data_IF_672444710745
#
_entry.id   IF_672444710745
#
_cell.length_a   1.000
_cell.length_b   1.000
_cell.length_c   1.000
_cell.angle_alpha   90.00
_cell.angle_beta   90.00
_cell.angle_gamma   90.00
#
_symmetry.space_group_name_H-M   'P 1'
#
loop_
_entity.id
_entity.type
_entity.pdbx_description
1 polymer ?
#
# COMPACT_ATOMS: atom_id res chain seq x y z
N UNK A 1 -4.73 18.13 6.48
CA UNK A 1 -5.23 16.97 6.72
C UNK A 1 -4.46 15.52 6.62
N UNK A 2 -4.86 15.04 7.57
CA UNK A 2 -4.27 13.51 7.38
C UNK A 2 -4.65 12.29 6.43
N UNK A 3 -4.07 11.72 5.87
CA UNK A 3 -4.86 11.00 4.56
C UNK A 3 -4.53 9.31 4.80
N UNK A 4 -4.94 8.79 6.09
CA UNK A 4 -4.78 7.46 6.58
C UNK A 4 -6.26 7.16 7.44
N UNK A 5 -6.29 6.35 7.58
CA UNK A 5 -7.42 5.58 8.08
C UNK A 5 -7.09 5.83 9.76
N UNK A 6 -8.13 5.64 10.70
CA UNK A 6 -8.10 5.79 11.92
C UNK A 6 -7.13 4.59 12.54
N UNK A 7 -7.04 3.88 12.14
CA UNK A 7 -6.36 2.55 12.64
C UNK A 7 -4.76 2.24 12.39
N UNK A 8 -4.48 2.77 10.75
CA UNK A 8 -2.89 3.34 10.24
C UNK A 8 -2.60 4.61 10.99
N UNK A 9 -3.55 5.57 11.61
CA UNK A 9 -3.26 6.56 12.14
C UNK A 9 -2.43 6.13 13.60
N UNK A 10 -3.01 5.27 14.09
CA UNK A 10 -2.62 4.63 15.30
C UNK A 10 -1.47 4.28 15.95
N UNK A 11 -1.00 3.41 14.66
CA UNK A 11 0.01 2.00 14.58
C UNK A 11 1.32 3.74 14.02
N UNK A 12 0.80 4.98 13.08
CA UNK A 12 1.97 5.48 12.75
C UNK A 12 2.28 6.38 14.01
N UNK A 13 1.46 6.93 15.14
CA UNK A 13 1.49 7.15 16.22
C UNK A 13 2.31 6.75 17.41
N UNK A 14 2.78 5.18 17.09
CA UNK A 14 3.70 4.39 17.72
C UNK A 14 5.15 4.63 17.27
N UNK A 15 5.11 5.01 16.06
CA UNK A 15 6.65 4.90 15.36
C UNK A 15 6.77 6.39 15.25
N UNK A 16 8.49 6.58 15.68
CA UNK A 16 8.68 7.86 15.80
C UNK A 16 9.12 8.41 15.03
N UNK A 17 8.62 9.54 14.01
CA UNK A 17 9.08 10.16 12.51
C UNK A 17 9.87 11.31 12.74
N UNK A 18 10.32 11.69 14.13
CA UNK A 18 10.97 12.70 14.65
C UNK A 18 12.54 13.16 13.48
N UNK A 19 12.77 13.60 12.73
CA UNK A 19 13.88 13.68 12.05
C UNK A 19 14.34 12.39 11.34
N UNK A 20 13.02 11.64 10.92
CA UNK A 20 13.70 10.85 10.23
C UNK A 20 13.39 10.43 8.79
N UNK A 21 14.14 9.80 7.65
CA UNK A 21 13.78 10.23 6.18
C UNK A 21 12.67 8.88 5.97
N UNK A 22 11.56 8.89 5.55
CA UNK A 22 10.57 7.91 5.59
C UNK A 22 10.22 7.68 3.61
N UNK A 23 10.62 6.50 3.71
CA UNK A 23 9.62 5.72 2.13
C UNK A 23 8.80 5.60 1.75
N UNK A 24 8.02 5.72 0.95
CA UNK A 24 6.45 5.25 0.31
C UNK A 24 7.00 4.38 -1.17
N UNK A 25 6.51 3.32 -1.50
CA UNK A 25 6.51 2.66 -2.23
C UNK A 25 4.99 2.45 -2.68
N UNK A 26 4.75 3.06 -4.35
CA UNK A 26 3.55 3.07 -5.10
C UNK A 26 2.78 4.54 -4.46
N UNK A 27 3.18 5.04 -4.31
CA UNK A 27 2.74 6.46 -3.50
C UNK A 27 1.39 7.06 -4.54
N UNK A 28 1.28 6.77 -5.23
CA UNK A 28 0.22 7.57 -6.07
C UNK A 28 0.55 9.49 -6.17
N UNK A 29 -0.42 9.87 -5.60
CA UNK A 29 -0.21 11.80 -5.91
C UNK A 29 0.10 11.59 -4.51
N UNK A 30 1.15 10.97 -3.62
CA UNK A 30 2.12 11.24 -2.51
C UNK A 30 1.22 11.97 -1.11
N UNK A 31 0.00 12.08 -1.85
CA UNK A 31 -0.96 12.60 -0.50
C UNK A 31 -0.64 11.98 1.14
N UNK A 32 -0.21 10.59 1.21
CA UNK A 32 -0.21 10.19 2.28
C UNK A 32 1.15 10.38 2.65
N UNK A 33 2.22 10.47 2.08
CA UNK A 33 3.76 10.88 2.39
C UNK A 33 3.55 12.24 2.95
N UNK A 34 3.45 13.28 2.21
CA UNK A 34 2.82 14.44 2.35
C UNK A 34 2.27 14.98 3.78
N UNK A 35 1.51 14.02 3.83
CA UNK A 35 0.77 14.32 5.10
C UNK A 35 1.57 14.04 6.56
N UNK A 36 2.17 12.62 6.25
CA UNK A 36 3.26 12.01 7.38
C UNK A 36 4.30 12.60 7.53
N UNK A 37 4.96 13.29 6.59
CA UNK A 37 5.80 14.19 7.08
C UNK A 37 5.86 16.02 7.55
N UNK A 38 4.69 16.08 7.21
CA UNK A 38 4.27 17.30 7.41
C UNK A 38 3.86 17.36 9.11
N UNK A 39 3.05 16.03 9.44
CA UNK A 39 2.56 15.64 10.93
C UNK A 39 3.26 15.34 11.60
N UNK A 40 4.37 14.63 11.41
CA UNK A 40 5.20 13.64 11.96
C UNK A 40 6.72 14.47 12.38
N UNK A 41 7.06 15.47 11.94
CA UNK A 41 8.43 16.57 11.88
C UNK A 41 9.29 15.57 11.10
N UNK A 42 8.85 14.59 10.06
CA UNK A 42 10.22 13.99 9.37
C UNK A 42 11.21 15.18 8.77
N UNK A 43 12.77 14.57 8.04
CA UNK A 43 13.04 15.19 7.92
C UNK A 43 13.01 14.71 6.73
N UNK A 44 12.92 14.08 5.29
CA UNK A 44 12.89 13.96 4.30
C UNK A 44 11.83 12.85 3.77
N UNK A 45 11.00 13.00 3.70
CA UNK A 45 9.87 11.77 2.61
C UNK A 45 10.58 11.76 0.92
N UNK A 46 10.24 10.64 0.65
CA UNK A 46 10.05 9.90 -0.78
C UNK A 46 9.26 9.09 -1.48
N UNK A 47 8.98 9.43 -2.41
CA UNK A 47 7.71 8.62 -2.52
C UNK A 47 8.22 8.66 -4.31
N UNK A 48 7.67 6.81 -4.78
CA UNK A 48 7.77 6.11 -5.80
C UNK A 48 6.86 5.96 -6.17
N UNK A 49 7.13 5.77 -7.81
CA UNK A 49 5.54 5.46 -8.93
C UNK A 49 5.24 5.40 -9.87
N UNK A 50 5.25 4.58 -10.50
CA UNK A 50 5.21 4.48 -12.20
C UNK A 50 4.22 5.31 -12.83
N UNK A 51 3.43 6.22 -12.18
CA UNK A 51 2.50 7.09 -13.04
C UNK A 51 2.93 8.49 -13.01
N UNK A 52 3.66 8.72 -13.75
CA UNK A 52 4.39 10.19 -14.30
C UNK A 52 3.46 11.52 -14.06
N UNK A 53 2.53 11.05 -14.39
CA UNK A 53 1.19 12.44 -13.79
C UNK A 53 0.83 12.37 -12.34
N UNK A 54 0.78 11.27 -11.48
CA UNK A 54 0.51 11.75 -10.55
C UNK A 54 1.77 11.83 -10.00
N UNK A 55 3.31 11.02 -10.15
CA UNK A 55 4.39 11.72 -9.39
C UNK A 55 4.45 13.20 -9.70
N UNK A 56 4.27 14.00 -11.15
CA UNK A 56 4.21 15.48 -11.22
C UNK A 56 3.56 16.07 -10.28
N UNK A 57 2.14 16.00 -10.24
CA UNK A 57 1.41 16.04 -9.35
C UNK A 57 1.97 16.39 -7.77
N UNK A 58 2.30 15.19 -7.23
CA UNK A 58 3.28 15.02 -5.69
C UNK A 58 4.04 16.09 -5.73
N UNK A 59 4.91 16.35 -6.86
CA UNK A 59 6.07 17.12 -6.14
C UNK A 59 5.94 18.68 -6.50
N UNK A 60 4.80 18.92 -7.60
CA UNK A 60 3.67 20.40 -7.62
C UNK A 60 3.17 20.32 -6.10
N UNK A 61 2.63 19.72 -5.17
CA UNK A 61 2.06 19.73 -3.85
C UNK A 61 3.41 19.68 -2.77
N UNK A 62 4.40 19.22 -2.98
CA UNK A 62 5.35 19.38 -2.30
C UNK A 62 5.69 21.00 -2.25
N UNK A 63 6.15 21.35 -3.13
CA UNK A 63 6.74 22.75 -3.70
C UNK A 63 5.78 23.33 -3.04
N UNK A 64 4.26 23.41 -3.04
CA UNK A 64 3.03 24.31 -2.51
C UNK A 64 3.24 24.40 -1.83
N UNK A 65 3.35 23.37 -0.38
CA UNK A 65 3.45 23.09 0.95
C UNK A 65 4.63 24.01 1.29
N UNK A 66 6.12 23.60 0.68
CA UNK A 66 7.41 23.71 1.44
C UNK A 66 7.58 22.30 1.92
N UNK A 67 7.49 21.42 1.57
CA UNK A 67 7.49 20.28 2.53
C UNK A 67 9.02 19.40 1.63
N UNK A 68 9.80 18.96 2.55
CA UNK A 68 10.93 18.26 2.26
C UNK A 68 10.89 16.87 1.48
N UNK A 69 9.79 16.95 0.69
CA UNK A 69 9.41 15.45 -0.17
C UNK A 69 10.14 15.74 -1.45
N UNK A 70 10.43 15.01 -1.85
CA UNK A 70 10.64 13.92 -3.42
C UNK A 70 9.54 12.96 -3.83
N UNK A 71 9.38 12.92 -5.13
CA UNK A 71 8.47 11.95 -5.75
C UNK A 71 9.45 11.54 -7.31
N UNK A 72 9.57 10.21 -7.73
CA UNK A 72 9.98 9.45 -8.44
C UNK A 72 9.29 8.78 -9.36
N UNK A 73 9.09 8.96 -10.48
CA UNK A 73 8.50 8.37 -11.58
C UNK A 73 9.29 7.16 -12.00
N UNK A 74 8.94 6.09 -11.28
CA UNK A 74 10.19 4.85 -11.49
C UNK A 74 9.26 3.58 -11.43
N UNK A 75 9.88 2.18 -12.47
CA UNK A 75 9.06 1.32 -11.81
C UNK A 75 10.51 0.99 -10.78
N UNK A 76 9.42 0.25 -9.53
CA UNK A 76 9.92 -0.38 -7.99
C UNK A 76 11.24 -1.23 -8.68
N UNK A 77 11.38 -1.93 -9.24
CA UNK A 77 12.47 -3.00 -10.04
C UNK A 77 13.77 -1.96 -10.51
N UNK A 78 13.41 -0.80 -10.73
CA UNK A 78 14.36 -0.19 -11.36
C UNK A 78 15.04 1.42 -10.59
N UNK A 79 14.69 1.23 -9.08
CA UNK A 79 15.11 2.12 -8.18
C UNK A 79 16.44 2.40 -7.94
N UNK A 80 17.25 3.37 -8.08
CA UNK A 80 18.13 3.58 -8.30
C UNK A 80 19.10 3.02 -6.97
N UNK A 81 20.17 2.70 -6.94
CA UNK A 81 21.22 2.32 -5.90
C UNK A 81 21.55 3.58 -4.86
N UNK A 82 21.02 4.81 -5.20
CA UNK A 82 21.58 5.50 -4.34
C UNK A 82 20.20 5.77 -2.99
N UNK A 83 18.92 5.12 -2.95
CA UNK A 83 18.76 4.68 -2.55
C UNK A 83 18.64 3.86 -1.32
N UNK A 84 19.65 3.13 -1.62
CA UNK A 84 20.20 1.91 -0.59
C UNK A 84 20.43 2.27 0.55
N UNK A 85 19.61 1.97 1.72
CA UNK A 85 19.94 2.14 3.12
C UNK A 85 19.58 3.11 3.29
N UNK A 86 18.57 4.20 2.84
CA UNK A 86 18.41 5.37 3.03
C UNK A 86 16.96 5.85 3.65
N UNK A 87 16.22 4.99 3.92
CA UNK A 87 14.67 4.80 4.97
C UNK A 87 15.16 4.57 6.26
N UNK A 88 14.27 5.30 7.31
CA UNK A 88 14.34 4.82 8.31
C UNK A 88 12.81 4.38 8.54
N UNK A 89 11.95 4.85 7.93
CA UNK A 89 10.47 4.29 7.87
C UNK A 89 10.01 4.20 6.60
N UNK A 90 9.52 2.64 6.39
CA UNK A 90 8.86 2.41 4.85
C UNK A 90 7.53 2.45 5.30
N UNK A 91 6.61 3.05 3.78
CA UNK A 91 4.94 2.89 4.68
C UNK A 91 4.55 1.97 2.89
N UNK A 92 4.20 1.48 3.02
CA UNK A 92 3.12 0.69 1.60
C UNK A 92 1.55 0.95 1.97
N UNK A 93 1.08 1.57 1.24
CA UNK A 93 -0.57 1.22 1.33
C UNK A 93 -1.52 0.99 0.37
N UNK A 94 -2.76 0.98 0.95
CA UNK A 94 -3.49 -0.03 0.10
C UNK A 94 -3.48 0.05 -1.98
N UNK A 95 -3.68 -1.28 -2.68
CA UNK A 95 -3.56 -1.08 -3.73
C UNK A 95 -2.20 -1.07 -4.31
N UNK A 96 -0.73 -1.24 -3.32
CA UNK A 96 0.29 -1.42 -3.92
C UNK A 96 0.38 -2.97 -4.28
N UNK A 97 0.46 -3.92 -3.39
CA UNK A 97 0.91 -5.37 -4.06
C UNK A 97 -0.02 -6.00 -5.08
N UNK A 98 -1.12 -5.76 -5.51
CA UNK A 98 -1.24 -6.20 -6.64
C UNK A 98 -0.73 -5.65 -8.04
N UNK A 99 -0.22 -5.22 -8.15
CA UNK A 99 1.00 -4.67 -9.24
C UNK A 99 2.17 -5.45 -9.53
N UNK A 100 2.44 -6.75 -8.69
CA UNK A 100 3.39 -7.11 -8.45
C UNK A 100 3.19 -8.79 -8.63
N UNK A 101 3.56 -9.07 -9.28
CA UNK A 101 3.38 -10.80 -9.43
C UNK A 101 4.15 -11.77 -8.23
N UNK A 102 5.94 -10.77 -8.40
CA UNK A 102 6.62 -11.60 -6.90
C UNK A 102 7.26 -10.93 -5.67
N UNK A 103 6.07 -11.10 -5.35
CA UNK A 103 6.38 -10.36 -3.71
C UNK A 103 7.68 -10.34 -3.02
N UNK A 104 8.62 -11.50 -3.11
CA UNK A 104 9.56 -11.58 -2.49
C UNK A 104 10.76 -11.00 -3.53
N UNK A 105 10.53 -10.53 -4.94
CA UNK A 105 11.44 -9.15 -5.37
C UNK A 105 10.73 -8.50 -4.96
N UNK A 106 9.73 -8.08 -4.86
CA UNK A 106 9.58 -6.46 -4.57
C UNK A 106 9.66 -6.11 -3.01
N UNK A 107 9.61 -7.11 -1.90
CA UNK A 107 10.28 -6.74 -0.52
C UNK A 107 11.96 -6.88 -0.59
N UNK A 108 12.46 -7.28 -1.39
CA UNK A 108 14.30 -7.83 -1.51
C UNK A 108 14.57 -5.66 -2.54
N UNK A 109 13.83 -5.50 -3.27
CA UNK A 109 14.05 -3.90 -3.39
C UNK A 109 13.86 -2.67 -1.99
N UNK A 110 12.23 -3.07 -1.64
CA UNK A 110 12.20 -2.20 -0.14
C UNK A 110 12.94 -2.73 0.69
N UNK A 111 13.47 -3.48 1.10
CA UNK A 111 14.32 -4.04 2.06
C UNK A 111 15.79 -3.23 1.72
N UNK A 112 16.19 -3.45 0.48
CA UNK A 112 17.47 -2.97 0.29
C UNK A 112 17.60 -1.46 0.34
N UNK A 113 16.07 -0.63 0.13
CA UNK A 113 16.53 1.08 0.79
C UNK A 113 16.05 1.07 2.06
N UNK A 114 15.71 0.16 2.89
CA UNK A 114 15.79 0.32 4.11
C UNK A 114 17.17 0.19 4.86
N UNK A 115 17.19 1.47 5.88
CA UNK A 115 18.80 1.08 6.68
C UNK A 115 18.14 -0.16 7.86
N UNK A 116 19.52 -0.65 8.03
CA UNK A 116 18.96 -1.54 9.26
C UNK A 116 18.23 -0.69 10.78
N UNK A 117 17.72 -2.03 11.13
CA UNK A 117 16.79 -1.00 12.01
C UNK A 117 15.49 -0.58 12.31
N UNK A 118 15.34 -0.30 10.74
CA UNK A 118 14.17 0.66 9.75
C UNK A 118 12.83 -0.13 10.21
N UNK A 119 11.97 0.62 10.28
CA UNK A 119 10.47 0.23 10.53
C UNK A 119 9.75 0.31 8.98
N UNK A 120 8.83 -0.95 8.77
CA UNK A 120 8.04 -0.87 7.80
C UNK A 120 6.87 -0.92 8.40
N UNK A 121 5.75 -0.47 7.90
CA UNK A 121 4.30 -0.08 7.81
C UNK A 121 3.55 -0.59 6.84
N UNK A 122 3.05 -1.53 6.49
CA UNK A 122 1.78 -1.85 5.39
C UNK A 122 0.79 -2.35 5.66
N UNK A 123 -0.20 -1.28 5.12
CA UNK A 123 -1.45 -1.40 5.22
C UNK A 123 -2.32 -1.82 4.05
N UNK A 124 -2.78 -2.61 4.10
CA UNK A 124 -3.60 -2.97 2.75
C UNK A 124 -5.17 -4.31 2.87
N UNK A 125 -5.38 -4.20 2.07
CA UNK A 125 -6.52 -5.25 1.47
C UNK A 125 -6.22 -6.61 2.78
N UNK A 126 -7.33 -6.90 3.06
CA UNK A 126 -7.25 -8.66 3.65
C UNK A 126 -7.14 -9.55 2.66
N UNK A 127 -6.26 -10.87 2.64
CA UNK A 127 -6.20 -11.44 1.64
C UNK A 127 -7.42 -12.36 1.40
N UNK A 128 -8.21 -12.13 2.61
CA UNK A 128 -9.17 -13.16 2.69
C UNK A 128 -10.40 -12.66 1.37
N UNK A 129 -10.32 -10.90 1.37
CA UNK A 129 -11.02 -10.14 0.50
C UNK A 129 -11.21 -10.64 -1.25
N UNK A 130 -9.78 -11.82 -1.35
CA UNK A 130 -10.01 -12.28 -2.82
C UNK A 130 -10.56 -13.19 -3.09
N UNK A 131 -11.54 -13.78 -1.96
CA UNK A 131 -12.52 -14.79 -2.01
C UNK A 131 -14.04 -14.13 -2.46
N UNK A 132 -14.55 -13.13 -2.40
CA UNK A 132 -15.64 -12.50 -2.33
C UNK A 132 -15.72 -11.89 -4.06
N UNK A 133 -17.07 -11.70 -4.23
CA UNK A 133 -17.06 -10.75 -5.23
C UNK A 133 -17.65 -9.39 -4.99
N UNK A 134 -16.99 -8.49 -5.78
CA UNK A 134 -17.43 -6.89 -5.70
C UNK A 134 -19.08 -6.72 -6.76
N UNK A 135 -19.50 -5.82 -6.36
CA UNK A 135 -20.02 -4.65 -7.69
C UNK A 135 -19.75 -4.27 -8.71
N UNK A 136 -20.12 -5.46 -9.95
CA UNK A 136 -19.45 -5.68 -10.84
C UNK A 136 -19.19 -6.96 -11.54
N UNK A 137 -18.86 -7.88 -10.92
CA UNK A 137 -18.51 -9.08 -11.23
C UNK A 137 -19.49 -9.95 -11.31
N UNK A 138 -19.53 -10.70 -12.28
CA UNK A 138 -20.54 -11.23 -12.76
C UNK A 138 -21.09 -12.27 -11.44
N UNK A 139 -20.07 -12.46 -10.57
CA UNK A 139 -21.11 -13.71 -9.87
C UNK A 139 -21.37 -12.87 -8.66
N UNK A 140 -21.54 -11.38 -8.72
CA UNK A 140 -22.06 -10.94 -7.35
C UNK A 140 -22.90 -11.13 -6.89
N UNK A 141 -23.80 -11.28 -5.74
CA UNK A 141 -24.88 -11.54 -5.45
C UNK A 141 -25.15 -10.60 -4.17
N UNK A 142 -25.84 -9.64 -4.56
CA UNK A 142 -26.61 -8.42 -3.34
C UNK A 142 -27.29 -9.10 -2.34
N UNK A 143 -27.24 -10.11 -2.03
CA UNK A 143 -28.36 -11.47 -1.03
C UNK A 143 -27.21 -12.14 -0.20
N UNK A 144 -26.38 -12.81 -0.99
CA UNK A 144 -25.19 -13.22 -0.35
C UNK A 144 -23.97 -13.05 -0.55
N UNK A 145 -23.49 -11.38 -0.35
CA UNK A 145 -22.08 -11.02 -0.68
C UNK A 145 -21.16 -11.34 0.60
N UNK A 146 -21.11 -12.52 1.09
CA UNK A 146 -19.98 -12.88 2.12
C UNK A 146 -20.01 -14.52 1.64
N UNK A 147 -20.39 -14.76 0.39
CA UNK A 147 -20.24 -15.56 -0.66
C UNK A 147 -19.06 -16.18 -1.11
N UNK A 148 -18.35 -17.46 -0.83
CA UNK A 148 -16.88 -17.41 -1.49
C UNK A 148 -17.06 -17.97 -3.21
N UNK A 149 -16.57 -16.84 -4.02
CA UNK A 149 -16.89 -17.54 -5.38
C UNK A 149 -15.63 -17.45 -6.18
N UNK A 150 -14.53 -17.16 -5.63
CA UNK A 150 -13.29 -17.31 -6.24
C UNK A 150 -12.30 -18.21 -5.02
N UNK A 151 -11.07 -18.64 -5.78
CA UNK A 151 -10.06 -19.30 -4.90
C UNK A 151 -9.20 -18.01 -3.96
N UNK A 152 -8.71 -18.31 -2.79
CA UNK A 152 -7.70 -17.57 -1.75
C UNK A 152 -6.42 -17.33 -2.80
N UNK A 153 -6.49 -18.51 -3.35
CA UNK A 153 -5.25 -18.96 -3.99
C UNK A 153 -5.06 -18.51 -5.92
N UNK A 154 -5.86 -18.14 -6.41
CA UNK A 154 -6.24 -17.11 -7.12
C UNK A 154 -4.48 -16.56 -7.45
N UNK A 155 -4.41 -16.40 -8.40
CA UNK A 155 -2.96 -15.30 -8.19
C UNK A 155 -3.40 -14.46 -9.62
N UNK A 156 -3.98 -14.33 -10.49
CA UNK A 156 -3.74 -13.22 -11.39
C UNK A 156 -5.48 -12.99 -12.13
N UNK A 157 -5.94 -12.00 -12.22
CA UNK A 157 -6.89 -11.03 -12.24
C UNK A 157 -6.35 -9.96 -13.79
N UNK A 158 -7.28 -9.95 -14.99
CA UNK A 158 -7.00 -9.24 -15.97
C UNK A 158 -8.41 -8.00 -15.85
N UNK A 159 -8.13 -6.51 -15.75
CA UNK A 159 -8.81 -5.70 -15.81
C UNK A 159 -8.78 -5.31 -16.90
N UNK A 160 -9.81 -3.62 -17.49
CA UNK A 160 -9.34 -3.39 -17.97
C UNK A 160 -10.79 -2.09 -17.51
N UNK A 161 -10.75 -1.83 -16.53
CA UNK A 161 -11.67 -0.61 -15.75
C UNK A 161 -10.47 0.14 -14.39
N UNK A 162 -11.00 1.21 -14.65
CA UNK A 162 -10.39 2.32 -13.52
C UNK A 162 -10.92 2.95 -12.82
N UNK A 163 -10.47 3.54 -11.90
CA UNK A 163 -11.51 4.49 -10.62
C UNK A 163 -10.74 5.63 -10.61
N UNK A 164 -11.05 6.65 -10.75
CA UNK A 164 -10.16 7.79 -9.62
C UNK A 164 -10.79 7.72 -8.17
N UNK A 165 -10.02 7.56 -7.50
CA UNK A 165 -10.19 7.57 -5.65
C UNK A 165 -10.86 9.00 -5.60
N UNK A 166 -10.63 9.61 -6.16
CA UNK A 166 -10.65 10.64 -5.53
C UNK A 166 -12.41 11.38 -5.90
N UNK A 167 -12.96 10.62 -6.80
CA UNK A 167 -14.20 11.13 -7.46
C UNK A 167 -15.32 10.29 -7.17
N UNK A 168 -14.75 8.63 -7.24
CA UNK A 168 -15.32 7.52 -7.31
C UNK A 168 -16.62 7.48 -8.27
N UNK A 169 -15.49 8.48 -9.73
CA UNK A 169 -15.78 8.04 -11.30
C UNK A 169 -15.08 6.96 -12.02
N UNK A 170 -15.61 5.29 -12.12
CA UNK A 170 -15.11 4.96 -13.15
C UNK A 170 -14.26 5.68 -14.43
N UNK A 171 -13.61 4.95 -15.14
CA UNK A 171 -13.15 5.08 -16.37
C UNK A 171 -12.65 3.77 -17.29
N UNK A 172 -12.51 3.58 -18.41
CA UNK A 172 -12.17 2.56 -19.22
C UNK A 172 -10.76 2.56 -19.51
N UNK A 173 -10.02 2.18 -18.57
CA UNK A 173 -7.72 1.82 -18.56
C UNK A 173 -7.88 0.99 -19.84
N UNK A 174 -6.24 1.02 -20.07
CA UNK A 174 -5.19 -0.01 -20.85
C UNK A 174 -5.83 -1.06 -19.94
N UNK A 175 -5.92 -2.68 -21.03
CA UNK A 175 -6.12 -3.68 -20.03
C UNK A 175 -4.79 -3.43 -19.30
N UNK A 176 -5.03 -4.40 -17.78
CA UNK A 176 -3.59 -4.56 -17.07
C UNK A 176 -3.87 -5.73 -16.46
N UNK A 177 -3.02 -6.45 -15.66
CA UNK A 177 -3.03 -7.62 -14.99
C UNK A 177 -2.99 -7.52 -13.39
N UNK A 178 -3.71 -7.76 -12.36
CA UNK A 178 -3.48 -7.45 -11.03
C UNK A 178 -3.11 -9.17 -10.45
N UNK A 179 -2.53 -9.23 -9.15
CA UNK A 179 -1.82 -10.15 -8.99
C UNK A 179 -2.21 -9.98 -7.52
N UNK A 180 -3.22 -11.15 -7.09
CA UNK A 180 -3.61 -11.59 -5.80
C UNK A 180 -2.79 -12.52 -4.99
N UNK A 181 -2.72 -11.86 -3.85
CA UNK A 181 -1.64 -12.88 -2.68
C UNK A 181 -2.01 -13.04 -1.47
N UNK A 182 -1.98 -14.53 -1.08
CA UNK A 182 -2.29 -14.84 0.33
C UNK A 182 -1.13 -14.32 1.75
N UNK A 183 -1.76 -14.16 2.14
CA UNK A 183 -1.19 -13.60 3.32
C UNK A 183 0.31 -13.90 3.74
N UNK A 184 -0.11 -15.50 3.47
CA UNK A 184 1.99 -16.35 3.83
C UNK A 184 2.77 -15.86 2.66
N UNK A 185 2.33 -15.60 1.69
CA UNK A 185 3.10 -14.88 -0.04
C UNK A 185 3.72 -13.47 0.89
N UNK A 186 3.25 -12.98 1.37
CA UNK A 186 3.05 -11.13 2.10
C UNK A 186 3.78 -11.66 3.21
N UNK A 187 3.77 -12.39 4.02
CA UNK A 187 5.18 -12.52 5.37
C UNK A 187 5.49 -13.12 5.01
N UNK A 188 5.71 -14.29 3.89
CA UNK A 188 7.28 -14.89 3.57
C UNK A 188 7.96 -14.04 2.52
N UNK A 189 7.46 -12.79 2.10
CA UNK A 189 8.27 -12.22 1.28
C UNK A 189 8.65 -10.88 1.92
N UNK A 190 8.61 -10.74 2.97
CA UNK A 190 9.29 -9.42 3.65
C UNK A 190 10.00 -10.70 4.53
N UNK A 191 9.70 -11.70 5.33
CA UNK A 191 10.59 -12.27 6.15
C UNK A 191 12.27 -12.88 5.17
N UNK A 192 11.68 -13.30 4.01
CA UNK A 192 12.86 -14.01 3.43
C UNK A 192 13.80 -12.54 2.69
N UNK A 193 13.24 -11.75 3.45
CA UNK A 193 14.60 -10.11 2.90
C UNK A 193 14.75 -9.55 4.05
N UNK A 194 14.64 -9.94 5.16
CA UNK A 194 15.18 -9.88 6.50
C UNK A 194 14.45 -8.68 6.84
N UNK A 195 13.63 -8.67 6.73
CA UNK A 195 12.63 -7.79 7.89
C UNK A 195 11.48 -8.98 8.50
N UNK A 196 11.40 -8.69 9.68
CA UNK A 196 11.08 -9.63 11.21
C UNK A 196 10.02 -8.70 11.13
N UNK A 197 8.68 -9.77 10.99
CA UNK A 197 7.30 -9.22 11.64
C UNK A 197 7.16 -8.44 13.01
N UNK A 198 6.99 -7.36 13.63
CA UNK A 198 6.40 -7.11 15.17
C UNK A 198 5.00 -7.04 15.32
N UNK A 199 4.53 -6.97 13.97
CA UNK A 199 3.30 -7.03 14.94
C UNK A 199 2.25 -6.99 13.40
N UNK A 200 0.92 -7.65 13.62
CA UNK A 200 -0.45 -7.91 12.71
C UNK A 200 -1.44 -7.45 13.64
N UNK A 201 -2.16 -6.53 12.51
CA UNK A 201 -3.50 -6.10 13.26
C UNK A 201 -4.39 -6.58 12.04
N UNK A 202 -5.95 -7.03 12.16
CA UNK A 202 -6.63 -7.42 11.16
C UNK A 202 -8.15 -6.20 11.55
N UNK A 203 -8.88 -6.07 10.64
CA UNK A 203 -9.94 -5.58 11.27
C UNK A 203 -11.32 -5.90 10.42
N UNK A 204 -12.74 -6.07 10.58
CA UNK A 204 -13.49 -6.34 9.69
C UNK A 204 -13.88 -4.81 9.10
N UNK A 205 -13.24 -3.59 8.99
CA UNK A 205 -13.90 -2.67 8.06
C UNK A 205 -12.98 -2.42 6.63
N UNK A 206 -13.51 -1.71 5.44
CA UNK A 206 -12.97 -2.19 4.12
C UNK A 206 -12.27 -1.07 4.56
N UNK A 207 -10.75 -0.48 3.77
CA UNK A 207 -10.25 0.58 2.83
C UNK A 207 -10.36 0.69 1.66
N UNK A 208 -10.96 -0.42 1.03
CA UNK A 208 -10.97 -0.46 -0.41
C UNK A 208 -11.82 0.72 -1.17
N UNK A 209 -13.17 0.54 -0.86
CA UNK A 209 -14.52 1.01 -0.92
C UNK A 209 -15.06 -0.23 -1.83
N UNK A 210 -14.58 -1.37 -1.86
CA UNK A 210 -15.31 -2.33 -2.70
C UNK A 210 -16.08 -3.42 -2.01
N UNK A 211 -15.85 -3.35 -0.88
CA UNK A 211 -16.37 -4.23 0.52
C UNK A 211 -17.18 -3.11 1.70
N UNK A 212 -17.58 -2.32 1.37
CA UNK A 212 -18.18 -1.30 2.29
C UNK A 212 -19.35 -1.44 2.54
N UNK A 213 -20.08 -2.38 1.99
CA UNK A 213 -21.16 -2.98 2.37
C UNK A 213 -21.42 -4.62 2.91
N UNK A 214 -20.20 -4.71 3.79
CA UNK A 214 -20.08 -5.84 4.60
C UNK A 214 -19.48 -5.34 5.68
N UNK A 215 -19.22 -4.07 6.04
CA UNK A 215 -18.30 -3.53 7.21
C UNK A 215 -18.62 -4.05 8.55
N UNK A 216 -17.92 -4.59 9.59
CA UNK A 216 -18.54 -4.48 10.70
C UNK A 216 -19.41 -6.09 10.85
N UNK A 217 -19.09 -6.85 9.98
CA UNK A 217 -19.47 -8.15 10.15
C UNK A 217 -18.60 -9.28 10.15
N UNK A 218 -18.06 -8.99 11.17
CA UNK A 218 -16.85 -9.45 11.19
C UNK A 218 -16.31 -11.07 10.21
N UNK A 219 -15.93 -10.13 9.06
CA UNK A 219 -15.20 -10.43 8.16
C UNK A 219 -13.70 -10.21 8.59
N UNK A 220 -12.76 -10.34 7.94
CA UNK A 220 -11.27 -9.81 7.84
C UNK A 220 -11.41 -8.79 6.56
N UNK A 221 -11.39 -8.00 6.18
CA UNK A 221 -11.59 -6.74 5.40
C UNK A 221 -10.11 -5.87 5.18
N UNK A 222 -9.43 -6.15 6.17
CA UNK A 222 -8.00 -5.28 6.47
C UNK A 222 -7.04 -5.51 7.44
N UNK A 223 -5.77 -4.83 6.93
CA UNK A 223 -4.52 -5.60 8.13
C UNK A 223 -3.42 -4.15 7.46
N UNK A 224 -3.40 -4.39 8.87
CA UNK A 224 -1.59 -3.50 9.53
C UNK A 224 -0.94 -4.41 9.47
N UNK A 225 0.53 -4.54 8.60
CA UNK A 225 1.41 -5.40 9.23
C UNK A 225 2.55 -4.23 9.46
N UNK A 226 3.15 -4.68 10.48
CA UNK A 226 4.97 -3.67 11.26
C UNK A 226 5.86 -4.82 11.14
N UNK A 227 6.76 -4.35 10.44
CA UNK A 227 8.13 -4.73 10.80
C UNK A 227 9.38 -4.40 10.58
N UNK A 228 10.33 -4.54 11.33
CA UNK A 228 11.79 -4.11 11.31
C UNK A 228 12.58 -5.25 10.47
N UNK A 229 13.90 -4.13 9.40
CA UNK A 229 15.10 -4.50 9.02
C UNK A 229 16.00 -5.06 9.87
N UNK A 230 16.23 -6.37 9.78
CA UNK A 230 17.53 -6.40 10.41
C UNK A 230 18.75 -6.26 9.88
#
# INVERSE_FOLDING_TARGET
AIFFEKEMIEVLRTVDTEGKVIGQFCCNNGRELLSLVKSGNASKGVGFDIAENQVAFANEKAKELNLPCIFEAVNVYDIDDRFREQFDIVIITIGALCWFENLNRFFEIVAKCMKPGAVIVLNEQHPCTNMLATEGDAEFDPEHKMECHFSYFEHEWTGNGGMYYMTLKNYHSKTFTDFTHSLSEIISGMCNNGIVITGLKEFDHDISGGFSSIDHRGYPLSMILQGNKQ
#
